data_IF_019191853589
#
_entry.id   IF_019191853589
#
_cell.length_a   1.000
_cell.length_b   1.000
_cell.length_c   1.000
_cell.angle_alpha   90.00
_cell.angle_beta   90.00
_cell.angle_gamma   90.00
#
_symmetry.space_group_name_H-M   'P 1'
#
loop_
_entity.id
_entity.type
_entity.pdbx_description
1 polymer ?
#
# COMPACT_ATOMS: atom_id res chain seq x y z
N UNK A 1 63.87 -2.00 -9.10
CA UNK A 1 62.72 -2.71 -9.70
C UNK A 1 62.00 -2.61 -8.40
N UNK A 2 61.84 -1.88 -7.54
CA UNK A 2 60.63 -2.12 -6.53
C UNK A 2 59.55 -0.85 -6.46
N UNK A 3 59.64 0.08 -7.76
CA UNK A 3 58.83 1.36 -7.75
C UNK A 3 57.28 0.66 -8.67
N UNK A 4 57.43 -0.13 -9.70
CA UNK A 4 56.78 -0.72 -10.51
C UNK A 4 55.50 -1.75 -9.68
N UNK A 5 56.07 -2.42 -8.89
CA UNK A 5 54.99 -3.35 -7.85
C UNK A 5 54.11 -2.35 -7.24
N UNK A 6 54.53 -1.20 -6.28
CA UNK A 6 53.76 -0.78 -5.47
C UNK A 6 53.11 0.87 -6.00
N UNK A 7 52.80 0.48 -7.47
CA UNK A 7 51.94 1.80 -8.53
C UNK A 7 51.15 0.23 -8.79
N UNK A 8 51.33 -0.51 -9.30
CA UNK A 8 50.26 -1.76 -9.58
C UNK A 8 49.78 -1.96 -8.48
N UNK A 9 50.10 -2.09 -7.23
CA UNK A 9 49.74 -2.46 -6.11
C UNK A 9 48.49 -1.21 -5.71
N UNK A 10 48.88 -0.45 -6.15
CA UNK A 10 48.29 1.20 -5.66
C UNK A 10 47.04 0.99 -6.23
N UNK A 11 47.40 1.09 -7.80
CA UNK A 11 46.03 0.77 -8.68
C UNK A 11 45.23 -0.14 -8.66
N UNK A 12 45.47 -1.26 -7.93
CA UNK A 12 44.52 -2.57 -7.99
C UNK A 12 44.13 -2.06 -6.48
N UNK A 13 44.25 -2.22 -5.66
CA UNK A 13 43.73 -1.18 -4.12
C UNK A 13 42.84 0.01 -4.43
N UNK A 14 43.02 0.90 -5.23
CA UNK A 14 42.28 2.10 -5.88
C UNK A 14 40.51 1.21 -6.43
N UNK A 15 41.13 0.45 -7.57
CA UNK A 15 40.28 -0.65 -8.33
C UNK A 15 39.08 -1.00 -7.48
N UNK A 16 39.75 -1.78 -6.20
CA UNK A 16 39.01 -2.51 -5.22
C UNK A 16 38.07 -1.76 -4.75
N UNK A 17 38.82 -0.41 -3.93
CA UNK A 17 37.93 0.83 -3.39
C UNK A 17 36.61 1.41 -4.01
N UNK A 18 36.76 1.44 -5.18
CA UNK A 18 35.60 1.69 -5.92
C UNK A 18 34.35 0.50 -5.76
N UNK A 19 35.22 -0.29 -6.40
CA UNK A 19 34.41 -1.70 -6.56
C UNK A 19 33.85 -1.79 -5.30
N UNK A 20 34.09 -1.71 -4.09
CA UNK A 20 32.99 -1.33 -2.70
C UNK A 20 32.45 -0.83 -2.76
N UNK A 21 32.70 0.33 -3.20
CA UNK A 21 32.13 1.47 -3.03
C UNK A 21 30.85 1.04 -3.64
N UNK A 22 31.00 0.80 -5.09
CA UNK A 22 29.71 0.30 -5.98
C UNK A 22 28.97 -0.38 -5.71
N UNK A 23 29.37 -1.53 -4.99
CA UNK A 23 28.45 -2.52 -4.51
C UNK A 23 27.47 -2.06 -3.30
N UNK A 24 28.10 -1.44 -2.31
CA UNK A 24 27.70 -0.78 -1.56
C UNK A 24 26.07 0.29 -1.70
N UNK A 25 26.46 1.04 -2.67
CA UNK A 25 25.54 1.95 -3.31
C UNK A 25 24.41 1.35 -4.01
N UNK A 26 24.77 -0.48 -4.88
CA UNK A 26 23.67 -0.98 -5.29
C UNK A 26 22.96 -1.52 -4.14
N UNK A 27 23.71 -1.74 -3.19
CA UNK A 27 23.00 -2.34 -2.32
C UNK A 27 22.22 -1.46 -1.32
N UNK A 28 22.34 -0.44 -1.16
CA UNK A 28 21.30 0.42 -0.70
C UNK A 28 20.53 1.13 -1.95
N UNK A 29 20.29 0.90 -2.99
CA UNK A 29 19.42 1.26 -3.99
C UNK A 29 18.77 -0.35 -3.94
N UNK A 30 19.00 -1.32 -3.77
CA UNK A 30 18.56 -2.71 -3.65
C UNK A 30 17.11 -2.60 -2.78
N UNK A 31 17.73 -2.02 -1.63
CA UNK A 31 17.09 -2.10 -0.28
C UNK A 31 15.93 -1.42 -0.40
N UNK A 32 16.36 0.23 -0.62
CA UNK A 32 15.51 1.04 -0.98
C UNK A 32 13.94 0.70 -2.58
N UNK A 33 14.84 -0.27 -3.14
CA UNK A 33 13.62 -0.22 -4.26
C UNK A 33 12.64 -1.67 -3.30
N UNK A 34 13.13 -2.25 -3.12
CA UNK A 34 12.91 -3.57 -1.92
C UNK A 34 11.42 -2.95 -1.40
N UNK A 35 11.96 -1.76 -0.71
CA UNK A 35 11.19 -1.64 0.63
C UNK A 35 9.97 -0.54 0.14
N UNK A 36 9.86 -0.16 -1.44
CA UNK A 36 8.70 0.29 -1.89
C UNK A 36 7.34 -0.56 -1.72
N UNK A 37 6.83 -1.09 -1.11
CA UNK A 37 5.36 -1.69 -0.94
C UNK A 37 5.03 -1.15 -1.74
N UNK A 38 3.84 -1.89 -2.84
CA UNK A 38 3.43 -1.03 -4.11
C UNK A 38 2.46 -0.42 -3.30
N UNK A 39 2.01 0.77 -3.85
CA UNK A 39 0.39 1.14 -3.69
C UNK A 39 -0.80 0.36 -4.08
N UNK A 40 -1.64 0.09 -2.98
CA UNK A 40 -2.41 -0.65 -2.98
C UNK A 40 -3.33 -0.62 -4.17
N UNK A 41 -3.72 -1.12 -5.26
CA UNK A 41 -4.85 -1.29 -6.56
C UNK A 41 -6.08 -1.07 -6.24
N UNK A 42 -6.60 -1.71 -4.88
CA UNK A 42 -7.89 -2.25 -4.47
C UNK A 42 -7.76 -1.70 -3.14
N UNK A 43 -8.28 -1.13 -2.16
CA UNK A 43 -8.68 -1.36 -0.86
C UNK A 43 -10.08 -1.58 -0.14
N UNK A 44 -10.03 -2.50 0.58
CA UNK A 44 -11.80 -3.10 0.94
C UNK A 44 -11.64 -2.52 2.84
N UNK A 45 -12.89 -2.26 2.90
CA UNK A 45 -12.76 -1.65 4.02
C UNK A 45 -14.04 -2.18 4.40
N UNK A 46 -14.27 -2.59 5.65
CA UNK A 46 -15.24 -3.54 7.09
C UNK A 46 -15.97 -1.78 7.73
N UNK A 47 -17.08 -1.71 7.45
CA UNK A 47 -17.91 -0.43 8.41
C UNK A 47 -18.81 -1.33 9.34
N UNK A 48 -18.60 -0.89 10.62
CA UNK A 48 -19.78 -1.47 11.59
C UNK A 48 -19.93 -0.67 12.44
N UNK A 49 -21.45 -0.76 12.53
CA UNK A 49 -22.35 0.44 13.54
C UNK A 49 -21.46 0.27 15.36
N UNK A 50 -21.99 1.35 15.83
CA UNK A 50 -21.69 1.02 17.11
C UNK A 50 -21.77 -0.04 18.33
N UNK A 51 -23.03 -0.97 17.91
CA UNK A 51 -23.63 -2.19 18.33
C UNK A 51 -22.67 -3.56 17.71
N UNK A 52 -21.42 -3.14 16.64
CA UNK A 52 -20.40 -3.70 16.37
C UNK A 52 -21.69 -4.84 15.17
N UNK A 53 -22.21 -4.57 14.44
CA UNK A 53 -23.24 -5.24 12.97
C UNK A 53 -22.67 -4.56 11.87
N UNK A 54 -22.43 -4.71 11.02
CA UNK A 54 -22.51 -4.42 9.52
C UNK A 54 -23.23 -3.15 9.10
N UNK A 55 -22.54 -1.82 9.36
CA UNK A 55 -23.25 -0.81 8.51
C UNK A 55 -22.85 -0.98 7.01
N UNK A 56 -24.53 -0.91 6.42
CA UNK A 56 -24.93 -1.32 5.00
C UNK A 56 -25.07 -0.34 3.89
N UNK A 57 -25.54 0.92 4.46
CA UNK A 57 -25.75 1.95 3.68
C UNK A 57 -24.58 3.41 4.63
N UNK A 58 -23.67 3.00 4.94
CA UNK A 58 -22.62 3.99 4.98
C UNK A 58 -22.59 4.86 3.45
N UNK A 59 -22.03 6.38 3.81
CA UNK A 59 -22.34 6.88 2.69
C UNK A 59 -19.87 7.20 2.97
N UNK A 60 -19.35 6.32 2.11
CA UNK A 60 -17.94 6.21 2.17
C UNK A 60 -17.48 7.18 0.70
N UNK A 61 -16.78 8.19 1.38
CA UNK A 61 -15.52 8.77 -0.16
C UNK A 61 -14.19 8.83 0.60
N UNK A 62 -13.30 8.57 -1.02
CA UNK A 62 -11.66 8.89 -0.49
C UNK A 62 -11.27 10.28 -1.23
N UNK A 63 -9.98 10.87 -0.98
CA UNK A 63 -9.52 11.52 -1.58
C UNK A 63 -8.31 10.90 -1.88
N UNK A 64 -7.64 10.66 -2.90
CA UNK A 64 -6.39 9.85 -3.46
C UNK A 64 -5.53 10.74 -4.05
N UNK A 65 -3.96 11.27 -3.94
CA UNK A 65 -3.40 11.95 -4.12
C UNK A 65 -1.66 11.34 -4.43
N UNK A 66 -1.58 11.03 -5.52
CA UNK A 66 0.17 10.72 -5.74
C UNK A 66 0.68 11.56 -7.21
N UNK A 67 1.74 11.19 -7.12
CA UNK A 67 2.08 11.75 -9.18
C UNK A 67 1.75 11.60 -10.23
N UNK A 68 0.49 10.13 -9.80
CA UNK A 68 0.11 9.32 -10.74
C UNK A 68 -1.41 9.72 -11.00
N UNK A 69 -1.93 9.96 -9.86
CA UNK A 69 -3.39 10.01 -9.78
C UNK A 69 -3.87 11.10 -8.47
N UNK A 70 -4.79 11.90 -8.79
CA UNK A 70 -5.39 12.83 -8.14
C UNK A 70 -6.92 13.16 -8.34
N UNK A 71 -7.20 12.31 -7.36
CA UNK A 71 -9.05 12.07 -7.28
C UNK A 71 -9.58 12.59 -5.96
N UNK A 72 -10.24 13.62 -5.99
CA UNK A 72 -11.38 14.16 -4.87
C UNK A 72 -12.43 13.29 -4.50
N UNK A 73 -12.83 13.35 -3.54
CA UNK A 73 -14.38 12.82 -3.56
C UNK A 73 -14.67 11.56 -4.03
N UNK A 74 -13.84 11.03 -4.12
CA UNK A 74 -13.85 8.92 -5.03
C UNK A 74 -14.83 8.82 -3.94
N UNK A 75 -16.13 7.94 -4.75
CA UNK A 75 -17.20 7.14 -4.17
C UNK A 75 -16.83 5.76 -3.76
N UNK A 76 -16.90 5.03 -2.82
CA UNK A 76 -16.49 3.54 -2.29
C UNK A 76 -17.74 3.03 -2.81
N UNK A 77 -17.77 1.66 -3.26
CA UNK A 77 -18.89 0.88 -4.10
C UNK A 77 -19.15 -0.04 -2.76
N UNK A 78 -20.63 -0.06 -2.12
CA UNK A 78 -20.64 -0.66 -1.54
C UNK A 78 -20.82 -2.65 -1.82
N UNK A 79 -20.38 -3.54 -1.34
CA UNK A 79 -20.77 -4.84 -1.78
C UNK A 79 -21.55 -5.60 -0.99
N UNK A 80 -22.33 -6.71 -2.36
CA UNK A 80 -23.18 -7.20 -1.57
C UNK A 80 -22.87 -8.64 -0.76
N UNK A 81 -21.74 -8.85 -0.92
CA UNK A 81 -20.57 -9.66 -0.80
C UNK A 81 -19.37 -9.64 -0.57
N UNK A 82 -18.28 -9.51 0.05
CA UNK A 82 -16.86 -10.12 0.61
C UNK A 82 -16.50 -11.32 -1.21
N UNK A 83 -16.99 -11.90 -1.19
CA UNK A 83 -16.63 -13.22 -2.28
C UNK A 83 -16.88 -12.43 -3.67
N UNK A 84 -17.34 -11.63 -3.89
CA UNK A 84 -17.37 -10.88 -5.67
C UNK A 84 -16.26 -10.20 -5.63
N UNK A 85 -14.91 -10.52 -4.64
CA UNK A 85 -13.85 -9.37 -4.93
C UNK A 85 -12.95 -10.81 -4.46
N UNK A 86 -12.89 -11.34 -3.15
CA UNK A 86 -11.71 -12.22 -2.79
C UNK A 86 -12.10 -13.85 -2.88
N UNK A 87 -11.00 -14.88 -3.32
CA UNK A 87 -11.74 -16.04 -3.24
C UNK A 87 -11.92 -17.11 -2.14
N UNK A 88 -12.75 -17.54 -1.77
CA UNK A 88 -13.60 -18.62 -0.80
C UNK A 88 -12.68 -19.26 0.32
N UNK A 89 -11.55 -19.63 -0.72
CA UNK A 89 -10.43 -20.37 0.15
C UNK A 89 -9.37 -19.20 0.53
N UNK A 90 -9.32 -18.08 0.70
CA UNK A 90 -8.31 -17.05 1.02
C UNK A 90 -9.26 -16.62 2.48
N UNK A 91 -10.32 -16.58 2.72
CA UNK A 91 -10.81 -15.82 4.00
C UNK A 91 -11.54 -17.14 5.13
N UNK A 92 -10.68 -18.03 5.94
CA UNK A 92 -11.26 -19.08 6.51
C UNK A 92 -12.29 -18.16 7.76
N UNK A 93 -13.92 -18.57 7.30
CA UNK A 93 -14.78 -17.92 8.92
C UNK A 93 -14.62 -16.57 8.96
N UNK A 94 -15.88 -16.45 8.54
CA UNK A 94 -16.95 -15.36 9.49
C UNK A 94 -18.53 -15.12 9.41
N UNK A 95 -19.16 -15.69 9.90
CA UNK A 95 -20.68 -15.28 9.67
C UNK A 95 -20.57 -13.42 9.90
N UNK A 96 -20.98 -12.91 8.31
CA UNK A 96 -20.31 -11.17 7.91
C UNK A 96 -19.98 -10.92 6.96
N UNK A 97 -20.73 -11.01 6.13
CA UNK A 97 -20.42 -10.74 4.25
C UNK A 97 -20.92 -9.47 3.98
N UNK A 98 -21.18 -8.59 5.05
CA UNK A 98 -21.68 -7.55 4.65
C UNK A 98 -21.11 -6.38 5.42
N UNK A 99 -21.90 -4.82 4.84
CA UNK A 99 -20.59 -3.44 5.28
C UNK A 99 -19.43 -3.65 4.65
N UNK A 100 -18.88 -4.41 3.65
CA UNK A 100 -17.49 -3.73 2.85
C UNK A 100 -17.88 -3.06 1.67
N UNK A 101 -17.18 -2.16 1.51
CA UNK A 101 -17.15 -1.16 0.67
C UNK A 101 -15.69 -1.27 0.24
N UNK A 102 -15.62 -1.25 -1.42
CA UNK A 102 -14.65 -0.71 -2.43
C UNK A 102 -13.81 0.13 -2.62
N UNK A 103 -12.94 0.37 -2.91
CA UNK A 103 -11.89 1.34 -3.34
C UNK A 103 -10.86 0.96 -4.36
N UNK A 104 -11.22 1.06 -5.80
CA UNK A 104 -10.41 1.12 -6.25
C UNK A 104 -9.52 2.12 -6.57
N UNK A 105 -8.56 2.24 -6.77
CA UNK A 105 -7.65 3.46 -6.89
C UNK A 105 -6.95 3.97 -8.10
N UNK A 106 -7.20 3.18 -9.15
CA UNK A 106 -7.01 2.88 -10.26
C UNK A 106 -4.54 3.32 -10.48
N UNK A 107 -4.13 3.16 -9.42
CA UNK A 107 -3.26 2.42 -9.08
C UNK A 107 -2.70 1.16 -10.16
N UNK A 108 -1.73 1.36 -10.80
CA UNK A 108 -1.07 0.43 -11.55
C UNK A 108 0.25 -0.03 -11.38
N UNK A 109 0.50 -1.15 -10.80
CA UNK A 109 2.16 -1.39 -10.70
C UNK A 109 2.77 0.29 -9.76
N UNK A 110 2.32 1.05 -9.31
CA UNK A 110 2.41 2.29 -8.78
C UNK A 110 3.29 1.89 -7.39
N UNK A 111 4.49 2.23 -7.75
CA UNK A 111 6.00 2.42 -6.25
C UNK A 111 6.09 3.98 -5.77
N UNK A 112 5.37 4.51 -5.89
CA UNK A 112 5.87 6.06 -5.49
C UNK A 112 5.19 6.60 -4.15
N UNK A 113 5.48 7.77 -4.04
CA UNK A 113 4.86 8.11 -2.49
C UNK A 113 3.33 8.42 -2.75
N UNK A 114 2.42 8.07 -2.02
CA UNK A 114 0.71 7.81 -2.14
C UNK A 114 0.26 8.27 -0.70
N UNK A 115 -1.03 9.18 -0.94
CA UNK A 115 -2.10 8.89 0.22
C UNK A 115 -3.15 8.63 -0.26
N UNK A 116 -3.92 7.91 0.28
CA UNK A 116 -5.39 7.67 0.42
C UNK A 116 -6.16 8.04 1.89
N UNK A 117 -6.51 9.23 2.03
CA UNK A 117 -7.75 9.57 2.95
C UNK A 117 -9.16 8.79 2.62
N UNK A 118 -9.90 8.25 3.34
CA UNK A 118 -11.51 7.41 3.32
C UNK A 118 -11.76 8.11 4.48
N UNK A 119 -12.97 8.38 4.26
CA UNK A 119 -13.83 9.19 4.89
C UNK A 119 -15.33 8.31 4.92
N UNK A 120 -15.88 7.81 6.00
CA UNK A 120 -16.97 7.42 5.61
C UNK A 120 -18.00 7.75 6.53
N UNK A 121 -19.39 8.17 6.73
CA UNK A 121 -20.66 8.61 7.27
C UNK A 121 -21.14 7.64 7.24
N UNK A 122 -21.78 7.22 8.22
CA UNK A 122 -22.98 6.46 9.05
C UNK A 122 -24.34 6.78 8.40
N UNK A 123 -25.70 6.57 8.55
CA UNK A 123 -26.25 6.84 8.25
C UNK A 123 -26.97 8.10 8.80
N UNK A 124 -27.35 9.11 8.35
CA UNK A 124 -28.14 10.00 9.13
C UNK A 124 -26.92 10.70 9.47
N UNK A 125 -25.69 10.84 8.98
CA UNK A 125 -24.31 11.91 9.62
C UNK A 125 -24.19 11.97 11.22
N UNK A 126 -24.90 10.26 11.93
CA UNK A 126 -24.79 9.81 13.42
C UNK A 126 -23.26 9.54 13.64
N UNK A 127 -22.31 9.21 12.88
CA UNK A 127 -20.79 8.69 13.04
C UNK A 127 -19.72 9.25 11.54
N UNK A 128 -18.82 9.42 12.32
CA UNK A 128 -17.75 9.74 11.13
C UNK A 128 -16.67 8.64 11.75
N UNK A 129 -16.22 8.41 10.43
CA UNK A 129 -14.93 7.24 10.43
C UNK A 129 -13.83 7.96 9.54
N UNK A 130 -13.07 7.98 10.07
CA UNK A 130 -11.67 8.52 9.17
C UNK A 130 -10.36 7.75 9.35
N UNK A 131 -9.88 7.32 7.79
CA UNK A 131 -8.93 6.52 7.66
C UNK A 131 -7.26 7.16 6.86
N UNK A 132 -6.35 7.16 7.11
CA UNK A 132 -4.77 7.14 6.36
C UNK A 132 -4.76 6.42 5.86
N UNK A 133 -4.40 5.90 4.91
CA UNK A 133 -3.55 5.12 4.30
C UNK A 133 -2.03 5.45 3.21
N UNK A 134 -1.22 5.54 3.73
CA UNK A 134 0.08 6.28 3.06
C UNK A 134 1.32 5.06 3.11
N UNK A 135 2.29 5.54 2.43
CA UNK A 135 3.82 4.36 2.53
C UNK A 135 4.10 3.92 4.08
N UNK A 136 3.89 4.90 4.45
CA UNK A 136 4.11 4.88 6.51
C UNK A 136 3.30 4.32 7.54
N UNK A 137 2.17 4.45 7.34
CA UNK A 137 0.45 4.14 7.79
C UNK A 137 -0.24 3.30 6.72
N UNK A 138 -0.47 2.13 7.13
CA UNK A 138 -1.13 1.00 6.59
C UNK A 138 -1.53 0.17 7.66
N UNK A 139 -2.80 0.58 8.69
CA UNK A 139 -3.48 0.00 9.60
C UNK A 139 -3.93 -1.11 9.10
N UNK A 140 -3.54 -1.88 7.76
CA UNK A 140 -4.20 -3.13 7.01
C UNK A 140 -4.06 -4.05 6.97
N UNK A 141 -4.43 -5.23 6.41
CA UNK A 141 -3.56 -6.83 5.88
C UNK A 141 -3.61 -6.13 4.49
N UNK A 142 -2.35 -6.52 4.79
CA UNK A 142 -1.57 -6.64 2.60
C UNK A 142 -2.04 -8.13 2.21
N UNK A 143 -2.76 -8.06 1.08
CA UNK A 143 -2.54 -9.26 0.32
C UNK A 143 -2.46 -9.00 -1.25
N UNK A 144 -2.14 -10.31 -1.89
CA UNK A 144 -1.97 -10.20 -3.59
C UNK A 144 -0.82 -9.49 -3.67
N UNK A 145 -0.03 -9.75 -3.05
CA UNK A 145 1.73 -9.04 -3.04
C UNK A 145 1.46 -7.52 -2.55
N UNK A 146 0.77 -7.05 -2.17
CA UNK A 146 0.68 -5.77 -1.69
C UNK A 146 0.07 -4.90 -2.51
N UNK A 147 -1.15 -5.57 -3.44
CA UNK A 147 -1.96 -4.77 -4.39
C UNK A 147 -3.38 -4.56 -4.07
N UNK A 148 -3.86 -5.45 -2.81
CA UNK A 148 -5.13 -5.39 -2.33
C UNK A 148 -4.56 -5.40 -0.73
N UNK A 149 -5.31 -4.01 -0.26
CA UNK A 149 -5.72 -4.03 1.76
C UNK A 149 -6.75 -4.23 2.20
N UNK A 150 -7.03 -5.01 3.03
CA UNK A 150 -8.59 -4.71 3.58
C UNK A 150 -8.23 -4.34 5.13
N UNK A 151 -9.05 -3.20 5.13
CA UNK A 151 -9.76 -2.65 6.57
C UNK A 151 -10.95 -3.24 6.60
#
# INVERSE_FOLDING_TARGET
>A
MGDINSFFQNRKNILAFFLVLLVIFMFIHIESSIHRNYAPESVLIKISNPNGLPEENANCKADITSEQVNEDDKSLKNLDSIYDFIDSETLVNREGDKGYYLLETDFKDYRGEFEIKIVCYSIGFSGVSYTIINNTNMPCELQGNGKFLIC
#
